data_IF_190132613221
#
_entry.id   IF_190132613221
#
_cell.length_a   1.000
_cell.length_b   1.000
_cell.length_c   1.000
_cell.angle_alpha   90.00
_cell.angle_beta   90.00
_cell.angle_gamma   90.00
#
_symmetry.space_group_name_H-M   'P 1'
#
loop_
_entity.id
_entity.type
_entity.pdbx_description
1 polymer ?
#
# COMPACT_ATOMS: atom_id res chain seq x y z
N UNK A 1 1.05 6.60 -13.69
CA UNK A 1 2.46 5.96 -14.02
C UNK A 1 3.36 7.24 -13.55
N UNK A 2 3.78 8.25 -13.75
CA UNK A 2 4.84 9.06 -13.44
C UNK A 2 5.26 9.34 -12.00
N UNK A 3 3.77 9.10 -10.93
CA UNK A 3 4.17 9.25 -9.17
C UNK A 3 4.91 7.96 -8.97
N UNK A 4 4.24 6.62 -9.74
CA UNK A 4 4.95 5.41 -9.68
C UNK A 4 6.74 5.71 -9.62
N UNK A 5 7.09 6.20 -10.92
CA UNK A 5 8.06 6.30 -10.83
C UNK A 5 9.13 7.00 -9.94
N UNK A 6 8.39 8.41 -9.86
CA UNK A 6 9.24 9.35 -8.86
C UNK A 6 9.26 8.63 -7.77
N UNK A 7 8.81 7.67 -7.21
CA UNK A 7 8.44 7.48 -5.26
C UNK A 7 9.38 5.94 -5.85
N UNK A 8 9.85 5.18 -6.41
CA UNK A 8 10.60 3.96 -6.53
C UNK A 8 12.12 4.97 -6.59
N UNK A 9 11.75 6.20 -7.56
CA UNK A 9 13.74 7.05 -7.39
C UNK A 9 13.92 7.13 -5.78
N UNK A 10 12.94 8.18 -5.09
CA UNK A 10 13.01 8.36 -4.00
C UNK A 10 13.28 6.61 -3.13
N UNK A 11 12.93 6.00 -2.98
CA UNK A 11 12.77 4.91 -2.29
C UNK A 11 13.73 4.08 -2.46
N UNK A 12 14.68 3.72 -3.68
CA UNK A 12 15.87 3.58 -3.83
C UNK A 12 17.25 4.62 -3.25
N UNK A 13 16.62 5.54 -3.12
CA UNK A 13 17.47 6.68 -2.47
C UNK A 13 17.87 6.85 -0.91
N UNK A 14 16.48 6.44 -0.57
CA UNK A 14 16.19 7.07 0.95
C UNK A 14 15.44 5.66 1.85
N UNK A 15 15.34 4.98 1.22
CA UNK A 15 14.32 4.25 1.80
C UNK A 15 12.62 4.64 1.58
N UNK A 16 11.93 3.75 2.13
CA UNK A 16 10.44 3.74 2.70
C UNK A 16 9.92 5.61 3.48
N UNK A 17 9.07 6.48 2.89
CA UNK A 17 9.19 7.73 3.41
C UNK A 17 8.24 7.75 4.44
N UNK A 18 8.24 6.80 6.02
CA UNK A 18 8.18 6.89 7.42
C UNK A 18 7.70 7.88 7.63
N UNK A 19 6.81 7.82 9.02
CA UNK A 19 6.41 8.74 9.48
C UNK A 19 7.58 9.49 10.19
N UNK A 20 8.40 9.61 10.85
CA UNK A 20 9.52 10.50 11.43
C UNK A 20 10.30 11.06 10.20
N UNK A 21 10.51 10.14 9.43
CA UNK A 21 11.41 11.31 8.28
C UNK A 21 10.79 12.12 7.26
N UNK A 22 9.11 12.44 7.28
CA UNK A 22 8.30 13.03 6.19
C UNK A 22 7.56 13.73 6.38
N UNK A 23 6.95 13.05 8.45
CA UNK A 23 5.51 13.34 8.55
C UNK A 23 4.63 12.50 8.11
N UNK A 24 3.30 12.53 8.41
CA UNK A 24 2.16 11.52 9.00
C UNK A 24 1.65 11.58 7.26
N UNK A 25 1.53 12.69 6.71
CA UNK A 25 1.17 12.76 5.61
C UNK A 25 1.73 13.06 4.04
N UNK A 26 2.79 12.90 4.01
CA UNK A 26 3.52 12.93 3.12
C UNK A 26 4.06 11.20 3.13
N UNK A 27 4.51 10.54 4.36
CA UNK A 27 3.72 8.89 4.68
C UNK A 27 2.72 8.50 3.89
N UNK A 28 1.98 8.81 4.66
CA UNK A 28 0.35 8.12 3.78
C UNK A 28 0.13 8.65 2.23
N UNK A 29 0.42 9.91 1.85
CA UNK A 29 0.72 10.20 0.25
C UNK A 29 1.70 9.26 -0.39
N UNK A 30 2.87 8.74 0.44
CA UNK A 30 3.75 7.91 -0.40
C UNK A 30 2.76 6.47 -1.03
N UNK A 31 2.15 6.20 0.39
CA UNK A 31 1.14 4.80 0.12
C UNK A 31 -0.06 4.90 -0.41
N UNK A 32 -0.42 6.37 -0.54
CA UNK A 32 -1.74 6.48 -2.01
C UNK A 32 -1.18 5.82 -3.27
N UNK A 33 0.31 6.49 -3.22
CA UNK A 33 0.60 6.21 -4.90
C UNK A 33 1.47 4.60 -5.53
N UNK A 34 1.24 4.00 -4.23
CA UNK A 34 1.37 2.63 -4.12
C UNK A 34 0.63 1.73 -4.12
N UNK A 35 -0.44 2.06 -3.35
CA UNK A 35 -1.96 1.44 -2.94
C UNK A 35 -2.53 1.77 -4.79
N UNK A 36 -2.39 2.75 -5.96
CA UNK A 36 -2.93 3.15 -6.86
C UNK A 36 -1.96 2.32 -7.89
N UNK A 37 -0.82 1.68 -7.67
CA UNK A 37 0.10 1.06 -8.61
C UNK A 37 -0.09 -0.22 -9.11
N UNK A 38 -1.21 0.07 -9.58
CA UNK A 38 -1.95 -1.72 -9.82
C UNK A 38 -1.21 -2.78 -10.97
N UNK A 39 -0.68 -1.40 -12.26
CA UNK A 39 -0.04 -1.73 -13.05
C UNK A 39 1.14 -2.77 -12.45
N UNK A 40 1.82 -2.45 -11.37
CA UNK A 40 3.18 -2.98 -10.77
C UNK A 40 3.04 -3.58 -9.51
N UNK A 41 2.37 -4.57 -9.53
CA UNK A 41 1.93 -5.64 -8.51
C UNK A 41 3.43 -5.97 -8.12
N UNK A 42 5.12 -6.02 -8.39
CA UNK A 42 6.00 -6.56 -8.32
C UNK A 42 6.42 -5.25 -7.33
N UNK A 43 6.46 -4.13 -7.46
CA UNK A 43 6.84 -2.85 -7.22
C UNK A 43 5.72 -3.03 -5.81
N UNK A 44 4.30 -2.74 -5.75
CA UNK A 44 3.64 -2.84 -4.49
C UNK A 44 3.95 -4.37 -3.58
N UNK A 45 4.47 -5.24 -3.82
CA UNK A 45 5.04 -6.10 -2.96
C UNK A 45 6.28 -5.94 -2.65
N UNK A 46 7.19 -5.28 -3.19
CA UNK A 46 8.48 -4.52 -2.44
C UNK A 46 8.55 -3.55 -1.28
N UNK A 47 7.50 -2.68 -1.80
CA UNK A 47 7.15 -2.01 -0.47
C UNK A 47 6.32 -2.86 0.26
N UNK A 48 5.59 -3.44 0.18
CA UNK A 48 4.63 -3.87 1.69
C UNK A 48 5.67 -4.30 2.29
N UNK A 49 6.47 -5.28 1.60
CA UNK A 49 7.60 -6.07 2.74
C UNK A 49 8.75 -5.06 3.04
N UNK A 50 8.76 -3.87 2.27
CA UNK A 50 9.77 -2.96 3.18
C UNK A 50 9.00 -2.22 4.75
N UNK A 51 7.20 -1.75 4.56
CA UNK A 51 6.72 -1.31 5.34
C UNK A 51 6.69 -2.49 6.35
N UNK A 52 6.28 -3.68 6.38
CA UNK A 52 6.03 -4.81 7.27
C UNK A 52 7.92 -5.30 7.90
N UNK A 53 9.10 -4.82 7.66
CA UNK A 53 9.96 -4.83 8.24
C UNK A 53 10.36 -3.55 8.90
N UNK A 54 9.81 -2.26 8.51
CA UNK A 54 10.03 -1.23 9.46
C UNK A 54 8.92 -1.33 10.67
N UNK A 55 7.46 -1.78 10.19
CA UNK A 55 6.81 -1.70 10.98
C UNK A 55 6.93 -2.91 12.75
N UNK A 56 7.68 -3.71 12.09
CA UNK A 56 7.99 -5.03 13.07
C UNK A 56 9.41 -4.68 13.99
N UNK A 57 10.39 -3.65 13.37
CA UNK A 57 11.11 -2.61 14.34
C UNK A 57 10.65 -1.67 15.12
N UNK A 58 9.61 -0.53 14.65
CA UNK A 58 9.45 0.59 14.99
C UNK A 58 8.12 0.71 14.50
N UNK A 59 7.14 0.16 15.23
CA UNK A 59 5.45 0.20 15.09
C UNK A 59 4.81 1.51 14.81
N UNK A 60 5.63 2.32 15.04
CA UNK A 60 4.73 3.95 15.68
C UNK A 60 5.22 4.89 14.26
N UNK A 61 6.47 4.52 13.88
CA UNK A 61 6.42 5.27 12.24
C UNK A 61 5.98 4.54 10.82
N UNK A 62 5.06 3.35 10.65
CA UNK A 62 4.21 3.13 10.08
C UNK A 62 2.87 2.62 10.40
N UNK A 63 1.83 2.95 9.73
CA UNK A 63 0.69 2.67 9.68
C UNK A 63 0.02 0.75 9.55
N UNK A 64 -0.16 0.54 10.23
CA UNK A 64 -0.61 -1.16 10.63
C UNK A 64 -1.78 -0.83 8.92
N UNK A 65 -2.67 -0.04 9.10
CA UNK A 65 -4.27 -0.23 8.59
C UNK A 65 -3.71 -0.05 6.94
N UNK A 66 -2.33 1.22 6.83
CA UNK A 66 -1.73 1.18 5.20
C UNK A 66 -1.21 -0.06 5.03
N UNK A 67 -0.37 -1.04 5.92
CA UNK A 67 -0.47 -2.24 5.62
C UNK A 67 -1.36 -3.19 5.33
N UNK A 68 -2.30 -3.25 5.83
CA UNK A 68 -3.10 -4.20 5.45
C UNK A 68 -3.93 -4.00 4.12
N UNK A 69 -4.61 -2.93 3.75
CA UNK A 69 -5.04 -2.51 2.90
C UNK A 69 -4.17 -2.69 1.86
N UNK A 70 -2.97 -2.67 1.38
CA UNK A 70 -1.84 -2.91 0.62
C UNK A 70 -2.25 -3.99 0.89
N UNK A 71 -1.66 -4.89 1.52
CA UNK A 71 -1.83 -6.46 1.29
C UNK A 71 -3.13 -6.85 0.82
N UNK A 72 -4.30 -6.57 0.59
CA UNK A 72 -5.48 -7.31 0.32
C UNK A 72 -5.84 -6.41 -0.81
N UNK A 73 -5.12 -5.23 -1.26
CA UNK A 73 -5.31 -4.50 -3.05
C UNK A 73 -4.02 -5.77 -4.00
N UNK A 74 -2.97 -6.06 -3.02
CA UNK A 74 -2.26 -6.79 -4.17
C UNK A 74 -3.11 -8.33 -4.23
N UNK A 75 -3.91 -8.91 -2.79
CA UNK A 75 -4.56 -10.42 -2.72
C UNK A 75 -5.22 -10.03 -3.88
N UNK A 76 -6.47 -9.12 -4.02
CA UNK A 76 -7.70 -9.02 -5.32
C UNK A 76 -6.93 -8.86 -6.18
N UNK A 77 -6.00 -8.06 -6.67
CA UNK A 77 -5.58 -7.89 -8.29
C UNK A 77 -4.67 -8.88 -8.77
N UNK A 78 -4.25 -10.19 -7.23
CA UNK A 78 -3.83 -11.34 -8.29
C UNK A 78 -4.99 -12.76 -7.95
N UNK A 79 -5.97 -12.32 -7.81
CA UNK A 79 -7.42 -13.11 -7.97
C UNK A 79 -7.49 -14.21 -6.47
N UNK A 80 -7.03 -13.41 -5.60
CA UNK A 80 -6.60 -13.99 -4.37
C UNK A 80 -7.43 -14.04 -3.14
N UNK A 81 -8.25 -14.60 -2.15
CA UNK A 81 -8.66 -14.20 -1.04
C UNK A 81 -7.97 -13.05 -0.14
N UNK A 82 -8.52 -12.17 0.19
CA UNK A 82 -8.41 -10.79 1.11
C UNK A 82 -7.77 -11.63 2.31
N UNK A 83 -6.90 -11.04 3.13
CA UNK A 83 -6.73 -11.31 4.73
C UNK A 83 -7.55 -10.54 5.61
N UNK A 84 -7.55 -8.95 5.55
CA UNK A 84 -8.45 -8.18 6.00
C UNK A 84 -9.77 -7.71 5.80
N UNK A 85 -10.38 -7.71 4.43
CA UNK A 85 -11.18 -7.98 4.01
C UNK A 85 -11.45 -6.09 3.98
N UNK A 86 -10.49 -5.48 2.85
CA UNK A 86 -10.13 -4.06 2.82
C UNK A 86 -10.89 -3.54 1.39
N UNK A 87 -11.02 -4.38 0.37
CA UNK A 87 -11.55 -4.41 -0.66
C UNK A 87 -12.71 -4.39 -1.15
N UNK A 88 -13.53 -3.80 -1.77
CA UNK A 88 -14.92 -3.78 -2.34
C UNK A 88 -15.08 -2.79 -3.32
N UNK A 89 -16.18 -3.25 -4.41
CA UNK A 89 -17.14 -2.89 -5.16
C UNK A 89 -18.05 -2.79 -4.68
N UNK A 90 -18.81 -1.83 -5.58
CA UNK A 90 -20.61 -1.50 -5.75
C UNK A 90 -21.04 -1.80 -6.78
N UNK A 91 -21.86 -2.54 -6.90
CA UNK A 91 -22.92 -2.71 -7.51
C UNK A 91 -23.99 -2.02 -8.44
N UNK A 92 -24.42 -1.90 -9.15
CA UNK A 92 -26.00 -0.95 -9.73
C UNK A 92 -26.47 -0.64 -9.02
N UNK A 93 -26.83 -1.36 -7.71
CA UNK A 93 -27.65 -1.56 -6.74
C UNK A 93 -27.55 -0.62 -5.13
N UNK A 94 -26.08 0.00 -5.69
CA UNK A 94 -25.58 0.36 -4.08
C UNK A 94 -24.92 -0.51 -3.22
N UNK A 95 -25.03 -1.65 -3.53
CA UNK A 95 -24.26 -2.86 -2.43
C UNK A 95 -23.08 -3.05 -2.92
N UNK A 96 -22.29 -2.93 -1.50
CA UNK A 96 -20.90 -3.46 -1.38
C UNK A 96 -20.58 -4.95 -1.47
N UNK A 97 -20.02 -5.26 -2.56
CA UNK A 97 -19.66 -6.61 -2.77
C UNK A 97 -17.72 -6.53 -2.48
N UNK A 98 -17.59 -7.94 -1.53
CA UNK A 98 -16.01 -8.35 -1.33
C UNK A 98 -15.71 -8.17 -3.05
N UNK A 99 -14.15 -7.85 -2.89
CA UNK A 99 -13.63 -7.70 -4.00
C UNK A 99 -12.52 -9.30 -4.63
N UNK A 100 -12.80 -10.34 -3.56
CA UNK A 100 -12.29 -11.22 -3.64
C UNK A 100 -13.17 -12.25 -4.62
#
# INVERSE_FOLDING_TARGET
>A
MENTERLKKIIAKYGWPTIDLVGEKASRNAWLIIQHADHNVRFQKKCLALMQEIYQRNPHIISRENIAFLTDRILVNTKRAQLFGTQFYVNKKGIYLSAD
#
